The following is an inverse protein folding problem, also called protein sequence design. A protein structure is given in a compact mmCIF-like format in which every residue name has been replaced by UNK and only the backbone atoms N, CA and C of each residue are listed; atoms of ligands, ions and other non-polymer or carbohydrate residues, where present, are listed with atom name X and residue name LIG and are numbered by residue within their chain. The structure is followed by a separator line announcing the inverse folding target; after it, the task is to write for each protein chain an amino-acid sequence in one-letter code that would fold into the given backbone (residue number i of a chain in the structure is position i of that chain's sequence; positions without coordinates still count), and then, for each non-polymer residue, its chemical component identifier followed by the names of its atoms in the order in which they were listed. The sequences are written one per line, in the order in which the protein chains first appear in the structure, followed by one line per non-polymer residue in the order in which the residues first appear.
data_IF_277261933204
#
_entry.id   IF_277261933204
#
_cell.length_a   1.000
_cell.length_b   1.000
_cell.length_c   1.000
_cell.angle_alpha   90.00
_cell.angle_beta   90.00
_cell.angle_gamma   90.00
#
_symmetry.space_group_name_H-M   'P 1'
#
loop_
_entity.id
_entity.type
_entity.pdbx_description
1 polymer ?
#
# COMPACT_ATOMS: atom_id res chain seq x y z
N UNK A 1 -15.81 -26.40 -28.20
CA UNK A 1 -17.00 -25.66 -29.22
C UNK A 1 -18.01 -26.87 -29.48
N UNK A 2 -19.01 -26.41 -30.02
CA UNK A 2 -20.06 -27.76 -30.26
C UNK A 2 -20.14 -28.26 -31.42
N UNK A 3 -20.02 -29.65 -31.40
CA UNK A 3 -20.65 -30.88 -31.88
C UNK A 3 -21.17 -30.48 -33.30
N UNK A 4 -20.59 -30.94 -34.35
CA UNK A 4 -20.89 -30.92 -35.66
C UNK A 4 -22.55 -31.77 -35.91
N UNK A 5 -23.97 -31.35 -36.28
CA UNK A 5 -25.15 -32.01 -36.50
C UNK A 5 -24.98 -33.16 -37.84
N UNK A 6 -25.75 -34.90 -37.59
CA UNK A 6 -25.30 -35.57 -38.35
C UNK A 6 -26.78 -35.43 -39.46
N UNK A 7 -26.34 -35.44 -40.51
CA UNK A 7 -27.22 -35.48 -41.78
C UNK A 7 -28.41 -36.58 -41.87
N UNK A 8 -28.86 -36.91 -42.70
CA UNK A 8 -29.58 -38.12 -42.96
C UNK A 8 -29.53 -39.12 -41.98
N UNK A 9 -28.13 -39.50 -41.91
CA UNK A 9 -28.13 -40.89 -41.50
C UNK A 9 -26.63 -40.86 -40.70
N UNK A 10 -26.35 -41.05 -39.60
CA UNK A 10 -24.91 -41.10 -38.55
C UNK A 10 -25.43 -40.49 -37.29
N UNK A 11 -23.97 -40.49 -36.63
CA UNK A 11 -24.09 -39.95 -35.28
C UNK A 11 -23.86 -38.10 -35.40
N UNK A 12 -24.04 -37.68 -34.61
CA UNK A 12 -23.67 -36.42 -34.21
C UNK A 12 -22.24 -36.29 -33.96
N UNK A 13 -21.52 -35.12 -33.97
CA UNK A 13 -20.18 -35.08 -33.33
C UNK A 13 -20.43 -34.76 -32.38
N UNK A 14 -19.27 -35.40 -31.11
CA UNK A 14 -19.10 -34.98 -29.78
C UNK A 14 -19.04 -33.42 -30.07
N UNK A 15 -19.20 -32.45 -28.79
CA UNK A 15 -18.64 -31.26 -28.19
C UNK A 15 -17.45 -31.04 -27.86
N UNK A 16 -16.69 -30.05 -28.23
CA UNK A 16 -15.45 -29.88 -28.03
C UNK A 16 -15.07 -29.36 -26.65
N UNK A 17 -13.95 -29.61 -25.84
CA UNK A 17 -13.70 -29.18 -24.45
C UNK A 17 -13.41 -28.24 -24.48
N UNK A 18 -13.94 -27.23 -23.14
CA UNK A 18 -13.55 -26.12 -22.70
C UNK A 18 -12.49 -25.85 -22.91
N UNK A 19 -11.83 -24.43 -23.02
CA UNK A 19 -10.93 -23.99 -22.58
C UNK A 19 -10.48 -23.79 -21.20
N UNK A 20 -8.93 -24.10 -20.75
CA UNK A 20 -8.14 -23.61 -19.45
C UNK A 20 -8.43 -22.09 -19.13
N UNK A 21 -8.94 -21.73 -18.03
CA UNK A 21 -8.89 -20.29 -17.69
C UNK A 21 -7.98 -19.93 -17.60
N UNK A 22 -7.02 -18.56 -17.81
CA UNK A 22 -6.18 -18.21 -17.70
C UNK A 22 -5.79 -18.26 -16.44
N UNK A 23 -4.43 -18.19 -15.79
CA UNK A 23 -3.59 -17.52 -14.77
C UNK A 23 -3.91 -16.00 -14.47
N UNK A 24 -4.16 -16.00 -13.19
CA UNK A 24 -4.65 -14.35 -12.85
C UNK A 24 -3.17 -13.66 -13.39
N UNK A 25 -3.41 -12.20 -13.60
CA UNK A 25 -2.57 -11.77 -14.17
C UNK A 25 -1.47 -11.32 -12.85
N UNK A 26 -0.52 -10.66 -12.98
CA UNK A 26 0.71 -10.63 -12.20
C UNK A 26 0.14 -8.63 -12.07
N UNK A 27 0.22 -8.20 -10.77
CA UNK A 27 -0.44 -7.07 -10.51
C UNK A 27 1.32 -6.39 -10.73
N UNK A 28 1.22 -5.84 -11.80
CA UNK A 28 2.10 -4.54 -12.12
C UNK A 28 1.92 -2.99 -11.58
N UNK A 29 3.27 -2.73 -11.05
CA UNK A 29 3.29 -0.77 -10.83
C UNK A 29 3.24 -0.43 -11.67
N UNK A 30 2.01 -0.01 -12.81
CA UNK A 30 2.53 0.34 -13.93
C UNK A 30 3.03 2.13 -14.01
N UNK A 31 4.43 2.27 -14.34
CA UNK A 31 4.53 3.90 -14.53
C UNK A 31 3.46 4.60 -14.37
N UNK A 32 3.29 5.80 -13.42
CA UNK A 32 2.27 6.45 -13.04
C UNK A 32 2.46 7.58 -14.84
N UNK A 33 1.14 7.71 -15.35
CA UNK A 33 0.86 8.60 -16.67
C UNK A 33 0.86 9.47 -15.85
N UNK A 34 1.65 10.19 -15.13
CA UNK A 34 1.39 11.47 -14.64
C UNK A 34 1.47 12.70 -16.02
N UNK A 35 0.15 13.13 -15.78
CA UNK A 35 0.03 14.40 -17.03
C UNK A 35 0.16 15.65 -16.46
N UNK A 36 -0.44 15.45 -14.55
CA UNK A 36 -0.39 17.02 -13.88
C UNK A 36 -0.25 16.45 -12.39
N UNK A 37 0.06 17.17 -11.55
CA UNK A 37 0.10 17.21 -10.34
C UNK A 37 -1.26 17.70 -9.73
N UNK A 38 -2.01 17.42 -8.35
CA UNK A 38 -2.83 18.74 -7.79
C UNK A 38 -2.24 19.91 -7.16
N UNK A 39 -2.92 20.54 -6.72
CA UNK A 39 -2.02 21.63 -5.83
C UNK A 39 -1.33 21.40 -4.51
N UNK A 40 -0.37 21.74 -4.11
CA UNK A 40 0.51 21.04 -3.19
C UNK A 40 -0.54 21.87 -2.04
N UNK A 41 -0.52 21.68 -0.59
CA UNK A 41 -0.78 22.27 0.57
C UNK A 41 -0.19 23.23 0.89
N UNK A 42 -0.30 24.81 1.94
CA UNK A 42 0.09 25.83 1.86
C UNK A 42 1.31 25.36 3.01
N UNK A 43 2.14 25.96 3.69
CA UNK A 43 3.08 25.78 4.19
C UNK A 43 2.25 26.08 5.71
N UNK A 44 2.61 26.03 6.95
CA UNK A 44 2.42 26.62 8.22
C UNK A 44 3.22 27.71 8.35
N UNK A 45 2.25 28.51 8.89
CA UNK A 45 3.11 29.62 9.40
C UNK A 45 4.23 29.46 10.35
N UNK A 46 5.40 29.74 10.39
CA UNK A 46 6.80 30.41 10.94
C UNK A 46 6.05 31.57 12.11
N UNK A 47 6.88 30.88 13.72
CA UNK A 47 6.07 31.76 14.67
C UNK A 47 7.75 31.88 15.16
N UNK A 48 8.38 33.31 15.46
CA UNK A 48 9.19 33.97 16.45
C UNK A 48 9.27 33.78 17.67
N UNK A 49 7.70 33.79 17.99
CA UNK A 49 7.54 34.03 19.66
C UNK A 49 6.37 33.12 19.89
N UNK A 50 6.51 31.82 19.98
CA UNK A 50 5.76 30.46 20.06
C UNK A 50 5.78 29.56 19.07
N UNK A 51 4.45 28.63 19.36
CA UNK A 51 4.46 27.41 18.26
C UNK A 51 4.28 27.77 16.82
N UNK A 52 4.61 27.32 15.83
CA UNK A 52 4.61 27.10 14.66
C UNK A 52 3.17 26.74 14.00
N UNK A 53 2.70 27.36 13.24
CA UNK A 53 1.33 26.56 12.27
C UNK A 53 1.77 25.27 11.71
N UNK A 54 0.37 24.77 11.40
CA UNK A 54 0.53 23.48 11.23
C UNK A 54 0.30 23.70 9.24
N UNK A 55 1.11 22.84 8.23
CA UNK A 55 0.76 23.22 7.06
C UNK A 55 -0.24 22.58 6.76
N UNK A 56 -1.06 22.98 5.53
CA UNK A 56 -1.95 22.24 5.03
C UNK A 56 -1.97 20.80 3.99
N UNK A 57 -3.02 19.81 4.05
CA UNK A 57 -2.97 19.12 2.94
C UNK A 57 -3.04 19.15 2.06
N UNK A 58 -2.02 18.29 1.13
CA UNK A 58 -2.30 18.91 -0.41
C UNK A 58 -3.52 18.47 -0.80
N UNK A 59 -4.15 18.46 -2.21
CA UNK A 59 -5.16 18.30 -2.45
C UNK A 59 -5.37 17.11 -3.56
N UNK A 60 -6.37 16.18 -3.62
CA UNK A 60 -6.49 15.11 -4.47
C UNK A 60 -6.53 15.23 -5.62
N UNK A 61 -6.00 14.41 -6.42
CA UNK A 61 -5.90 14.39 -8.31
C UNK A 61 -7.04 13.85 -8.89
N UNK A 62 -8.14 14.57 -8.62
CA UNK A 62 -9.76 14.22 -8.83
C UNK A 62 -9.94 13.53 -10.28
N UNK A 63 -8.80 13.74 -11.44
CA UNK A 63 -9.00 12.91 -12.90
C UNK A 63 -8.24 12.16 -12.90
N UNK A 64 -8.30 11.24 -13.78
CA UNK A 64 -7.21 10.46 -14.29
C UNK A 64 -6.16 10.80 -14.39
N UNK A 65 -5.08 10.29 -14.58
CA UNK A 65 -3.15 10.68 -14.52
C UNK A 65 -3.30 11.63 -13.62
N UNK A 66 -3.63 12.31 -12.94
CA UNK A 66 -3.50 13.46 -12.24
C UNK A 66 -2.90 13.04 -10.62
N UNK A 67 -1.35 13.36 -10.11
CA UNK A 67 -1.05 12.65 -8.71
C UNK A 67 -1.82 14.02 -7.90
N UNK A 68 -1.78 13.09 -6.54
CA UNK A 68 -1.95 14.10 -5.37
C UNK A 68 -1.17 15.16 -4.99
N UNK A 69 -1.25 16.42 -4.58
CA UNK A 69 -0.85 17.21 -4.15
C UNK A 69 0.29 17.05 -2.80
N UNK A 70 1.02 16.83 -3.00
CA UNK A 70 2.11 17.07 -1.55
C UNK A 70 1.28 17.94 -0.54
N UNK A 71 1.98 17.74 0.75
CA UNK A 71 1.17 18.13 1.98
C UNK A 71 1.96 19.63 2.16
N UNK A 72 1.60 20.67 2.46
CA UNK A 72 2.31 21.82 3.23
C UNK A 72 3.17 21.41 4.43
N UNK A 73 4.57 21.94 3.90
CA UNK A 73 5.43 22.05 5.68
C UNK A 73 4.87 22.52 6.59
N UNK A 74 5.20 21.92 8.15
CA UNK A 74 4.92 22.55 9.02
C UNK A 74 5.63 23.69 9.09
N UNK A 75 5.14 25.11 9.86
CA UNK A 75 5.62 25.63 10.41
C UNK A 75 7.11 25.75 11.30
N UNK A 76 8.21 26.14 11.58
CA UNK A 76 9.13 26.41 12.74
C UNK A 76 8.34 27.39 13.80
N UNK A 77 8.30 27.04 15.26
CA UNK A 77 8.08 27.45 16.17
C UNK A 77 9.38 27.95 16.71
N UNK A 78 9.63 29.22 17.38
CA UNK A 78 10.69 29.51 18.50
C UNK A 78 10.21 30.25 19.48
N UNK A 79 10.59 30.46 20.59
CA UNK A 79 10.57 31.16 22.40
C UNK A 79 12.07 31.32 22.85
N UNK A 80 11.71 32.38 23.90
CA UNK A 80 12.76 32.39 24.60
C UNK A 80 12.20 32.55 26.32
N UNK A 81 11.09 32.07 26.43
CA UNK A 81 9.90 31.86 27.53
C UNK A 81 10.08 30.67 28.29
N UNK A 82 9.89 29.80 29.18
CA UNK A 82 9.72 29.27 30.18
C UNK A 82 8.41 28.02 29.61
N UNK A 83 7.88 28.63 28.55
CA UNK A 83 7.01 27.85 27.71
C UNK A 83 7.14 26.96 26.93
N UNK A 84 6.22 26.05 26.41
CA UNK A 84 6.79 24.91 26.04
C UNK A 84 6.61 25.42 24.02
N UNK A 85 7.29 25.30 23.46
CA UNK A 85 7.53 25.36 22.04
C UNK A 85 6.67 24.08 20.79
N UNK A 86 6.32 24.05 20.03
CA UNK A 86 5.88 23.27 19.01
C UNK A 86 5.88 23.65 18.14
N UNK A 87 6.99 22.68 17.06
CA UNK A 87 7.08 23.10 15.60
C UNK A 87 5.57 22.45 14.89
N UNK A 88 5.07 23.56 14.41
CA UNK A 88 3.51 23.04 13.81
C UNK A 88 3.99 21.29 12.70
N UNK A 89 2.95 20.99 12.58
CA UNK A 89 2.39 19.31 12.27
C UNK A 89 2.63 19.74 10.36
N UNK A 90 3.53 19.00 10.09
CA UNK A 90 3.17 18.87 8.39
C UNK A 90 2.09 18.29 8.07
N UNK A 91 1.30 19.04 6.74
CA UNK A 91 0.19 18.44 6.13
C UNK A 91 0.53 17.02 5.59
N UNK A 92 -0.81 16.60 5.47
CA UNK A 92 -1.28 15.36 4.92
C UNK A 92 -0.72 15.19 3.26
N UNK A 93 -0.31 14.56 2.68
CA UNK A 93 -0.36 14.32 0.85
C UNK A 93 -1.79 14.14 0.25
N UNK A 94 -1.96 14.25 -0.86
CA UNK A 94 -3.69 14.36 -1.19
C UNK A 94 -3.71 12.65 -2.18
N UNK A 95 -4.71 12.01 -1.96
CA UNK A 95 -4.63 10.74 -3.38
C UNK A 95 -4.31 11.10 -4.24
N UNK A 96 -4.04 10.14 -5.00
CA UNK A 96 -4.14 10.41 -6.26
C UNK A 96 -5.04 9.86 -7.24
N UNK A 97 -5.50 10.05 -8.53
CA UNK A 97 -6.30 10.20 -9.23
C UNK A 97 -6.05 8.93 -9.94
N UNK A 98 -7.04 8.00 -10.40
CA UNK A 98 -6.80 6.78 -11.67
C UNK A 98 -5.74 6.72 -12.20
N UNK A 99 -4.83 5.92 -11.91
CA UNK A 99 -3.67 5.90 -12.68
C UNK A 99 -2.49 6.97 -11.98
N UNK A 100 -2.48 7.53 -11.21
CA UNK A 100 -1.39 8.49 -10.60
C UNK A 100 -1.65 8.31 -9.00
N UNK A 101 0.16 8.80 -8.62
CA UNK A 101 0.70 8.23 -7.25
C UNK A 101 -0.17 9.02 -6.50
N UNK A 102 -0.34 8.52 -4.83
CA UNK A 102 -0.46 9.68 -3.80
C UNK A 102 0.76 10.93 -3.81
N UNK A 103 0.23 11.79 -3.46
CA UNK A 103 1.04 13.10 -2.75
C UNK A 103 1.80 12.75 -1.45
N UNK A 104 3.14 13.11 -1.47
CA UNK A 104 3.40 12.68 -0.33
C UNK A 104 3.23 13.56 1.19
N UNK A 105 2.98 13.42 2.63
CA UNK A 105 3.31 13.96 3.26
C UNK A 105 4.32 15.25 3.12
N UNK A 106 3.95 15.77 3.70
CA UNK A 106 5.42 17.31 4.35
C UNK A 106 5.81 16.59 5.70
N UNK A 107 7.09 17.51 5.80
CA UNK A 107 7.77 17.42 7.38
C UNK A 107 7.01 18.42 8.35
N UNK A 108 7.30 17.63 9.46
CA UNK A 108 6.75 18.45 10.81
C UNK A 108 7.74 19.94 10.88
N UNK A 109 7.15 21.08 11.33
CA UNK A 109 8.31 22.52 12.06
C UNK A 109 9.34 22.00 13.01
N UNK A 110 10.15 22.58 12.88
CA UNK A 110 11.22 22.40 14.44
C UNK A 110 10.38 23.18 15.09
N UNK A 111 10.53 23.09 16.67
CA UNK A 111 10.62 23.49 17.88
C UNK A 111 11.85 23.81 18.47
N UNK A 112 12.42 25.60 18.70
CA UNK A 112 13.06 26.08 19.53
C UNK A 112 12.83 26.51 20.77
N UNK A 113 13.09 26.39 22.06
CA UNK A 113 13.27 26.94 22.76
C UNK A 113 14.53 27.28 23.48
N UNK A 114 15.21 28.43 23.67
CA UNK A 114 16.13 29.13 24.03
C UNK A 114 16.45 29.97 25.11
N UNK A 115 15.12 29.41 26.03
CA UNK A 115 14.75 29.62 27.63
C UNK A 115 14.74 27.95 28.26
N UNK A 116 14.26 28.42 29.73
CA UNK A 116 14.34 26.77 30.11
C UNK A 116 12.67 25.77 29.59
N UNK A 117 12.17 26.35 28.61
CA UNK A 117 10.92 25.65 28.16
C UNK A 117 11.29 24.54 27.41
N UNK A 118 10.10 23.53 27.00
CA UNK A 118 10.44 22.68 26.42
C UNK A 118 9.98 22.39 24.70
N UNK A 119 11.03 21.93 23.93
CA UNK A 119 10.89 22.29 22.33
C UNK A 119 10.20 20.68 22.06
N UNK A 120 9.35 21.52 21.31
CA UNK A 120 8.56 20.06 20.28
C UNK A 120 8.94 19.79 19.01
N UNK A 121 9.58 19.40 18.16
CA UNK A 121 9.19 18.84 17.07
C UNK A 121 7.66 18.71 16.13
N UNK A 122 7.50 19.10 14.87
CA UNK A 122 5.90 18.86 14.77
C UNK A 122 5.85 17.07 13.79
N UNK A 123 4.86 16.81 13.98
CA UNK A 123 5.20 15.47 13.25
C UNK A 123 4.83 15.44 11.80
N UNK A 124 5.28 14.74 10.96
CA UNK A 124 5.26 14.49 9.67
C UNK A 124 3.68 13.88 9.09
N UNK A 125 3.50 14.92 8.06
CA UNK A 125 2.28 14.46 7.42
C UNK A 125 2.31 13.00 7.34
N UNK A 126 0.88 12.60 6.64
CA UNK A 126 0.83 11.38 6.29
C UNK A 126 0.93 11.21 4.66
N UNK A 127 1.73 10.21 3.64
CA UNK A 127 1.45 10.54 2.48
C UNK A 127 -0.45 9.87 2.05
N UNK A 128 -0.88 10.19 0.87
CA UNK A 128 -1.69 10.00 -0.36
C UNK A 128 -1.83 8.72 -0.47
N UNK A 129 -3.25 8.10 -0.62
CA UNK A 129 -3.72 6.45 -1.41
C UNK A 129 -3.25 7.17 -2.75
N UNK A 130 -2.38 5.57 -3.69
CA UNK A 130 -2.11 5.87 -4.88
C UNK A 130 -3.94 5.50 -5.56
N UNK A 131 -3.86 6.07 -6.36
CA UNK A 131 -4.83 5.64 -7.45
C UNK A 131 -4.64 4.47 -7.86
N UNK A 132 -5.68 3.78 -8.45
CA UNK A 132 -5.57 2.31 -9.45
C UNK A 132 -4.24 2.22 -10.24
N UNK A 133 -3.35 1.21 -9.76
CA UNK A 133 -2.20 0.88 -10.20
C UNK A 133 -0.87 1.79 -10.19
N UNK A 134 -1.13 2.74 -9.06
CA UNK A 134 0.02 3.65 -8.99
C UNK A 134 -0.08 3.64 -7.16
N UNK A 135 1.65 3.53 -7.11
CA UNK A 135 2.20 3.97 -5.60
C UNK A 135 1.38 4.97 -4.65
N UNK A 136 1.37 4.22 -3.10
CA UNK A 136 0.56 5.39 -2.34
C UNK A 136 2.24 6.43 -1.87
N UNK A 137 1.65 7.21 -1.91
CA UNK A 137 2.58 8.88 -1.72
C UNK A 137 3.77 8.25 0.08
N UNK A 138 4.91 8.54 0.28
CA UNK A 138 5.70 8.64 1.43
C UNK A 138 4.82 9.64 2.29
N UNK A 139 5.22 9.03 3.49
CA UNK A 139 4.93 9.76 5.03
C UNK A 139 6.03 11.13 4.72
N UNK A 140 5.48 12.26 5.68
CA UNK A 140 6.69 13.18 6.10
C UNK A 140 7.37 13.25 6.89
N UNK A 141 8.63 13.77 7.26
CA UNK A 141 9.51 13.51 8.06
C UNK A 141 8.87 14.26 9.87
N UNK A 142 9.36 13.51 10.98
CA UNK A 142 8.83 14.07 11.70
C UNK A 142 10.14 16.07 12.41
N UNK A 143 9.59 16.41 12.73
CA UNK A 143 10.50 17.54 12.95
C UNK A 143 11.45 18.01 14.36
N UNK A 144 12.24 18.26 14.17
CA UNK A 144 13.31 18.45 15.61
C UNK A 144 12.49 19.09 16.53
N UNK A 145 12.98 18.89 17.66
CA UNK A 145 12.84 19.47 19.06
C UNK A 145 13.99 20.05 19.29
N UNK A 146 14.35 21.47 19.74
CA UNK A 146 15.96 21.87 20.11
C UNK A 146 15.29 22.61 21.46
N UNK A 147 16.44 22.03 22.13
CA UNK A 147 15.99 22.77 24.10
C UNK A 147 17.08 23.22 24.51
N UNK A 148 17.80 24.38 23.98
CA UNK A 148 18.90 24.68 24.18
C UNK A 148 19.35 25.56 25.84
N UNK A 149 18.53 25.34 26.43
CA UNK A 149 19.02 26.01 27.86
C UNK A 149 18.39 25.24 29.12
N UNK A 150 18.22 24.36 28.97
CA UNK A 150 17.94 23.16 30.40
C UNK A 150 16.49 22.99 30.07
N UNK A 151 15.63 23.16 28.65
CA UNK A 151 14.21 22.17 28.87
C UNK A 151 14.57 20.60 28.17
N UNK A 152 13.74 19.83 27.90
CA UNK A 152 13.51 19.03 27.54
C UNK A 152 13.34 19.49 25.81
N UNK A 153 14.01 18.61 24.53
CA UNK A 153 13.58 18.43 23.36
C UNK A 153 12.96 17.32 22.82
N UNK A 154 12.25 17.18 22.30
CA UNK A 154 11.50 16.07 21.59
C UNK A 154 11.05 15.93 20.54
N UNK A 155 11.47 15.10 19.71
CA UNK A 155 11.30 15.26 18.16
C UNK A 155 9.64 14.87 17.84
N UNK A 156 9.55 15.46 16.84
CA UNK A 156 8.30 14.66 16.48
C UNK A 156 8.43 13.26 15.62
N UNK A 157 7.16 12.77 15.33
CA UNK A 157 6.56 11.24 15.23
C UNK A 157 6.73 11.49 13.24
N UNK A 158 7.24 10.82 12.60
CA UNK A 158 7.09 10.30 11.01
C UNK A 158 5.77 9.81 10.75
N UNK A 159 5.00 10.77 9.30
CA UNK A 159 4.20 10.35 9.03
C UNK A 159 4.00 9.04 8.57
N UNK A 160 2.65 8.21 8.29
CA UNK A 160 2.54 6.76 7.62
C UNK A 160 2.81 7.41 6.40
N UNK A 161 3.22 6.13 5.77
CA UNK A 161 2.97 5.68 3.71
C UNK A 161 1.53 5.42 3.50
N UNK A 162 1.09 6.30 2.27
CA UNK A 162 -0.62 6.12 1.72
C UNK A 162 -0.32 4.59 1.05
N UNK A 163 -1.84 4.14 0.94
CA UNK A 163 -1.64 2.89 0.40
C UNK A 163 -1.32 3.04 -1.08
N UNK A 164 -1.18 1.85 -1.38
CA UNK A 164 -0.71 1.45 -3.33
C UNK A 164 -2.20 1.65 -3.54
N UNK A 165 -2.47 1.93 -5.02
CA UNK A 165 -3.64 1.49 -5.62
C UNK A 165 -3.58 -0.11 -5.89
N UNK A 166 -4.56 -0.47 -7.07
CA UNK A 166 -4.64 -1.64 -7.75
C UNK A 166 -3.06 -2.10 -7.91
N UNK A 167 -2.83 -3.14 -7.73
CA UNK A 167 -1.37 -3.67 -7.86
C UNK A 167 -0.60 -2.81 -7.86
N UNK A 168 -0.32 -1.69 -6.85
CA UNK A 168 0.90 -1.31 -6.98
C UNK A 168 1.41 -0.96 -4.82
N UNK A 169 2.57 -0.38 -4.80
CA UNK A 169 3.45 -0.93 -3.67
C UNK A 169 2.48 0.47 -2.78
N UNK A 170 2.70 0.52 -1.27
CA UNK A 170 2.18 1.15 -0.66
C UNK A 170 3.11 2.24 -0.06
N UNK A 171 3.39 3.58 0.07
CA UNK A 171 4.25 4.55 0.17
C UNK A 171 5.02 4.10 1.52
N UNK A 172 6.27 4.43 1.76
CA UNK A 172 6.87 4.32 3.05
C UNK A 172 6.27 5.62 3.89
N UNK A 173 6.95 5.03 5.00
CA UNK A 173 6.91 5.84 6.73
C UNK A 173 7.74 7.02 6.41
N UNK A 174 7.20 8.11 7.15
CA UNK A 174 8.18 9.14 7.17
C UNK A 174 9.20 8.98 8.84
N UNK A 175 10.31 9.30 8.55
CA UNK A 175 11.72 9.18 9.59
C UNK A 175 10.72 9.97 11.07
N UNK A 176 11.19 9.56 12.07
CA UNK A 176 10.87 9.86 13.54
C UNK A 176 12.01 11.68 13.46
N UNK A 177 11.56 12.79 14.04
CA UNK A 177 12.34 13.79 14.45
C UNK A 177 13.21 13.46 15.12
N UNK A 178 14.48 14.19 15.35
CA UNK A 178 15.25 13.53 16.80
C UNK A 178 15.47 15.33 17.81
N UNK A 179 15.74 14.70 18.95
CA UNK A 179 16.12 15.94 19.68
C UNK A 179 17.35 15.94 19.69
N UNK A 180 17.50 17.51 18.99
CA UNK A 180 19.23 17.94 19.05
C UNK A 180 19.15 19.32 19.60
N UNK A 181 20.68 19.57 19.74
CA UNK A 181 20.75 20.66 20.68
C UNK A 181 22.04 20.46 21.52
N UNK A 182 23.16 21.56 21.86
CA UNK A 182 24.16 21.85 22.80
C UNK A 182 24.23 21.36 24.08
N UNK A 183 22.91 21.53 24.67
CA UNK A 183 22.28 21.48 25.87
C UNK A 183 21.22 21.57 26.51
N UNK A 184 21.02 19.97 25.38
CA UNK A 184 19.90 19.48 25.22
C UNK A 184 20.33 18.34 26.61
N UNK A 185 20.11 18.25 27.39
CA UNK A 185 20.43 17.08 28.73
C UNK A 185 19.84 16.12 28.28
N UNK A 186 18.36 16.03 28.32
CA UNK A 186 16.78 15.19 28.27
C UNK A 186 16.66 15.42 26.65
N UNK A 187 16.08 14.31 26.62
CA UNK A 187 15.41 14.27 24.61
C UNK A 187 14.74 12.93 24.33
N UNK A 188 13.66 12.70 23.92
CA UNK A 188 13.60 11.74 23.13
C UNK A 188 13.23 12.30 21.46
N UNK A 189 13.90 10.90 20.37
CA UNK A 189 13.24 11.07 19.50
C UNK A 189 12.01 11.16 19.12
N UNK A 190 11.15 11.37 18.05
CA UNK A 190 10.04 10.72 17.66
C UNK A 190 10.37 9.60 16.99
N UNK A 191 9.26 8.50 17.13
CA UNK A 191 8.82 7.15 16.33
C UNK A 191 9.50 7.08 14.49
N UNK A 192 9.27 6.72 14.42
CA UNK A 192 9.21 6.55 12.26
C UNK A 192 8.04 6.05 12.62
N UNK A 193 6.99 6.74 10.92
CA UNK A 193 5.66 6.82 10.63
C UNK A 193 5.66 4.99 10.15
N UNK A 194 4.74 4.39 10.49
CA UNK A 194 4.73 2.96 9.40
C UNK A 194 4.39 3.07 7.68
N UNK A 195 5.05 1.78 7.49
CA UNK A 195 4.64 2.08 5.78
C UNK A 195 3.26 1.81 5.31
N UNK A 196 2.93 2.08 4.30
CA UNK A 196 2.14 2.00 3.77
C UNK A 196 1.70 0.78 3.14
N UNK A 197 -0.32 -0.11 3.35
CA UNK A 197 -0.22 -1.50 2.91
C UNK A 197 -0.27 -1.01 1.24
N UNK A 198 0.74 -2.53 0.60
CA UNK A 198 0.21 -2.84 -0.78
C UNK A 198 -1.06 -3.10 -0.99
N UNK A 199 -1.42 -3.11 -2.39
CA UNK A 199 -2.84 -3.19 -2.52
C UNK A 199 -3.23 -4.60 -3.07
N UNK A 200 -4.50 -4.78 -2.88
CA UNK A 200 -4.86 -6.02 -3.70
C UNK A 200 -4.97 -5.95 -5.06
N UNK A 201 -4.57 -7.11 -5.58
CA UNK A 201 -4.91 -7.23 -7.10
C UNK A 201 -5.49 -8.09 -7.74
N UNK A 202 -5.50 -8.22 -8.94
CA UNK A 202 -6.13 -9.41 -10.18
C UNK A 202 -4.84 -10.31 -10.38
N UNK A 203 -4.06 -10.33 -9.76
CA UNK A 203 -2.42 -11.06 -9.85
C UNK A 203 -2.01 -11.25 -8.76
N UNK A 204 -0.61 -10.69 -8.45
CA UNK A 204 0.16 -10.50 -7.55
C UNK A 204 0.05 -9.71 -6.79
N UNK A 205 -0.07 -9.93 -5.21
CA UNK A 205 -0.40 -8.73 -4.52
C UNK A 205 1.23 -7.44 -4.26
N UNK A 206 0.41 -6.31 -4.31
CA UNK A 206 1.15 -5.38 -4.21
C UNK A 206 2.05 -5.22 -3.03
N UNK A 207 3.56 -4.78 -2.94
CA UNK A 207 4.52 -5.01 -1.64
C UNK A 207 3.91 -3.55 -0.91
N UNK A 208 4.23 -3.91 0.68
CA UNK A 208 4.03 -3.39 1.44
C UNK A 208 4.74 -2.43 1.62
N UNK A 209 4.78 -1.27 2.01
CA UNK A 209 5.77 -0.26 2.08
C UNK A 209 6.40 0.21 3.14
N UNK A 210 7.90 0.22 2.89
CA UNK A 210 8.78 0.32 4.70
C UNK A 210 8.46 1.18 5.68
N UNK A 211 8.71 0.97 6.98
CA UNK A 211 8.67 1.37 8.19
C UNK A 211 9.32 2.75 7.81
N UNK A 212 9.21 3.67 8.56
CA UNK A 212 10.02 5.14 8.51
C UNK A 212 11.17 4.52 9.81
N UNK A 213 12.42 4.83 9.78
CA UNK A 213 13.51 5.06 10.90
C UNK A 213 12.70 5.92 12.26
N UNK A 214 13.15 5.60 13.41
CA UNK A 214 13.30 6.15 14.62
C UNK A 214 13.82 7.72 14.24
N UNK A 215 13.66 9.04 15.56
CA UNK A 215 15.06 10.14 15.14
C UNK A 215 15.96 9.83 16.60
N UNK A 216 17.01 10.32 16.55
CA UNK A 216 17.73 10.39 17.21
C UNK A 216 17.29 10.91 18.75
N UNK A 217 18.21 10.34 20.04
CA UNK A 217 17.71 10.41 21.11
C UNK A 217 18.57 12.19 21.38
N UNK A 218 18.12 13.06 22.74
CA UNK A 218 19.58 13.76 23.09
C UNK A 218 20.76 13.13 22.83
N UNK A 219 21.74 14.43 23.12
CA UNK A 219 22.89 14.18 23.17
C UNK A 219 23.51 13.08 24.40
N UNK A 220 23.28 13.40 25.74
CA UNK A 220 23.63 13.19 27.20
C UNK A 220 22.69 11.80 27.44
N UNK A 221 20.97 12.31 27.69
CA UNK A 221 20.15 11.51 28.25
C UNK A 221 19.00 11.80 27.05
N UNK A 222 18.86 10.74 26.20
CA UNK A 222 17.79 10.68 25.67
C UNK A 222 17.41 9.47 25.06
N UNK A 223 16.34 8.63 24.84
CA UNK A 223 16.28 7.32 24.08
C UNK A 223 16.15 8.11 22.48
N UNK A 224 16.39 7.34 21.95
CA UNK A 224 16.25 7.01 20.67
C UNK A 224 14.95 6.47 20.11
N UNK A 225 14.14 7.43 19.04
CA UNK A 225 12.52 7.12 18.87
C UNK A 225 12.55 5.41 18.18
N UNK A 226 11.55 4.49 18.36
CA UNK A 226 11.38 3.52 17.33
C UNK A 226 11.22 3.33 16.04
N UNK A 227 11.85 2.55 15.10
CA UNK A 227 11.39 2.74 14.13
C UNK A 227 10.00 2.10 13.74
N UNK A 228 9.11 2.75 12.69
CA UNK A 228 7.93 2.31 12.08
C UNK A 228 7.84 0.88 11.60
N UNK A 229 6.81 0.86 11.66
CA UNK A 229 6.11 -0.72 11.30
C UNK A 229 6.24 -1.06 9.53
N UNK A 230 6.70 -1.88 9.24
CA UNK A 230 6.27 -2.10 7.43
C UNK A 230 4.92 -2.61 7.64
N UNK A 231 4.22 -2.04 6.09
CA UNK A 231 2.97 -2.22 5.38
C UNK A 231 2.72 -3.44 4.98
N UNK A 232 1.93 -4.06 5.09
CA UNK A 232 1.04 -5.16 4.97
C UNK A 232 1.54 -5.21 3.16
N UNK A 233 1.26 -6.53 2.85
CA UNK A 233 1.56 -7.03 1.39
C UNK A 233 -0.20 -6.69 0.77
N UNK A 234 -0.35 -6.91 -0.25
CA UNK A 234 -1.61 -6.91 -0.62
C UNK A 234 -2.02 -8.26 -0.88
N UNK A 235 -3.35 -8.82 -0.99
CA UNK A 235 -3.69 -10.18 -1.55
C UNK A 235 -3.66 -10.06 -2.76
N UNK A 236 -3.50 -11.63 -3.52
CA UNK A 236 -3.48 -12.15 -5.12
C UNK A 236 -4.38 -12.11 -5.30
N UNK A 237 -4.84 -12.49 -6.69
CA UNK A 237 -6.04 -11.92 -7.45
C UNK A 237 -6.72 -13.49 -7.56
N UNK A 238 -8.18 -13.64 -7.71
CA UNK A 238 -8.53 -14.87 -8.23
C UNK A 238 -8.33 -14.97 -9.67
N UNK A 239 -8.07 -16.07 -9.94
CA UNK A 239 -7.72 -16.99 -10.97
C UNK A 239 -9.29 -17.05 -11.38
N UNK A 240 -8.84 -16.80 -13.27
CA UNK A 240 -9.93 -16.61 -14.38
C UNK A 240 -10.97 -18.07 -14.11
N UNK A 241 -11.95 -18.33 -14.37
CA UNK A 241 -12.87 -19.32 -14.59
C UNK A 241 -12.34 -19.74 -15.88
N UNK A 242 -12.63 -21.16 -15.88
CA UNK A 242 -12.54 -22.16 -16.72
C UNK A 242 -13.37 -21.79 -17.72
N UNK A 243 -13.43 -21.98 -19.20
CA UNK A 243 -14.36 -21.84 -20.57
C UNK A 243 -15.47 -23.17 -20.28
N UNK A 244 -16.89 -23.21 -20.56
CA UNK A 244 -17.74 -23.95 -20.99
C UNK A 244 -17.75 -24.96 -21.91
N UNK A 245 -18.03 -26.22 -21.94
CA UNK A 245 -17.91 -27.03 -22.62
C UNK A 245 -18.40 -27.08 -23.49
N UNK A 246 -18.27 -27.39 -24.97
CA UNK A 246 -19.46 -27.37 -26.13
C UNK A 246 -20.45 -27.96 -26.15
N UNK A 247 -21.63 -27.62 -26.59
CA UNK A 247 -22.98 -28.65 -27.25
C UNK A 247 -22.11 -29.51 -27.58
N UNK A 248 -22.88 -30.50 -27.45
CA UNK A 248 -22.75 -32.01 -28.36
C UNK A 248 -23.85 -31.82 -30.13
N UNK A 249 -23.30 -32.22 -30.93
CA UNK A 249 -24.24 -32.22 -32.03
C UNK A 249 -25.48 -33.14 -31.82
N UNK A 250 -26.65 -32.79 -33.04
CA UNK A 250 -27.97 -33.96 -32.48
C UNK A 250 -27.73 -34.49 -33.98
N UNK A 251 -28.63 -35.75 -33.97
CA UNK A 251 -28.32 -36.72 -35.44
C UNK A 251 -29.91 -37.80 -34.55
N UNK A 252 -29.27 -38.95 -35.47
CA UNK A 252 -29.82 -39.95 -34.99
C UNK A 252 -29.56 -40.46 -33.50
N UNK A 253 -28.28 -40.55 -33.46
CA UNK A 253 -27.89 -40.65 -32.01
C UNK A 253 -26.63 -39.19 -31.77
N UNK A 254 -27.35 -38.61 -30.77
CA UNK A 254 -26.77 -37.18 -30.85
C UNK A 254 -25.40 -37.45 -30.16
N UNK A 255 -24.74 -36.00 -30.37
CA UNK A 255 -23.19 -36.59 -29.69
C UNK A 255 -23.35 -36.27 -28.33
N UNK A 256 -22.05 -36.26 -27.25
CA UNK A 256 -21.72 -36.21 -25.88
C UNK A 256 -21.21 -34.73 -25.76
N UNK A 257 -21.68 -34.12 -25.32
CA UNK A 257 -21.16 -32.47 -24.80
C UNK A 257 -19.84 -32.59 -24.55
N UNK A 258 -19.11 -31.42 -24.63
CA UNK A 258 -17.54 -31.90 -24.05
C UNK A 258 -17.71 -30.71 -22.86
N UNK A 259 -16.79 -31.60 -21.75
CA UNK A 259 -16.04 -31.36 -20.91
C UNK A 259 -15.99 -29.53 -20.24
N UNK A 260 -16.04 -29.25 -19.43
CA UNK A 260 -16.00 -27.64 -18.83
C UNK A 260 -14.23 -27.96 -18.70
N UNK A 261 -13.76 -26.59 -19.24
CA UNK A 261 -12.37 -26.21 -19.09
C UNK A 261 -12.06 -26.13 -17.48
N UNK A 262 -10.97 -26.49 -16.68
CA UNK A 262 -10.58 -26.04 -15.68
C UNK A 262 -10.57 -24.68 -15.38
N UNK A 263 -10.57 -23.89 -13.99
CA UNK A 263 -10.39 -23.15 -13.52
C UNK A 263 -8.81 -22.64 -13.38
N UNK A 264 -8.61 -21.55 -13.65
CA UNK A 264 -7.12 -20.40 -13.67
C UNK A 264 -6.49 -20.99 -12.21
N UNK A 265 -5.64 -20.62 -12.10
CA UNK A 265 -4.71 -20.76 -10.95
C UNK A 265 -4.70 -19.17 -10.05
N UNK A 266 -4.69 -19.00 -8.76
CA UNK A 266 -4.71 -17.54 -8.49
C UNK A 266 -3.61 -17.09 -8.06
N UNK A 267 -3.40 -16.02 -8.40
CA UNK A 267 -2.21 -15.11 -8.09
C UNK A 267 -1.62 -14.71 -6.56
N UNK A 268 -0.61 -15.08 -6.52
CA UNK A 268 0.27 -14.77 -5.51
C UNK A 268 0.11 -13.66 -4.46
N UNK A 269 0.30 -13.73 -2.82
CA UNK A 269 -0.10 -12.51 -1.99
C UNK A 269 1.17 -11.89 -2.30
N UNK A 270 1.05 -10.47 -2.00
CA UNK A 270 2.21 -9.17 -1.97
C UNK A 270 2.97 -9.73 -0.53
N UNK A 271 4.63 -9.49 -0.69
CA UNK A 271 5.55 -9.34 0.58
C UNK A 271 5.03 -8.15 0.87
N UNK A 272 5.11 -8.35 2.37
CA UNK A 272 5.19 -7.30 3.86
C UNK A 272 6.50 -6.53 3.41
N UNK A 273 6.03 -5.21 3.62
CA UNK A 273 7.16 -3.89 3.88
C UNK A 273 8.43 -4.63 5.57
N UNK A 274 9.54 -4.31 5.07
CA UNK A 274 10.34 -4.17 6.06
C UNK A 274 10.02 -3.20 7.18
N UNK A 275 10.42 -3.59 8.30
CA UNK A 275 10.33 -2.65 9.68
C UNK A 275 11.50 -1.21 9.64
N UNK A 276 10.92 0.17 10.02
CA UNK A 276 11.92 0.88 10.07
C UNK A 276 13.47 0.67 11.20
N UNK A 277 14.37 1.32 10.86
CA UNK A 277 15.22 1.38 12.11
C UNK A 277 15.17 2.27 13.16
N UNK A 278 15.72 1.62 14.59
CA UNK A 278 15.83 2.31 15.38
C UNK A 278 16.42 3.52 15.60
N UNK A 279 15.77 4.87 16.45
CA UNK A 279 17.15 5.64 16.29
C UNK A 279 17.84 5.57 17.27
N UNK A 280 19.26 6.39 17.18
CA UNK A 280 20.28 6.27 18.12
C UNK A 280 19.95 7.11 19.24
N UNK A 281 20.29 6.59 20.71
CA UNK A 281 20.28 7.22 21.47
C UNK A 281 21.22 8.01 22.18
N UNK A 282 21.40 8.59 22.98
CA UNK A 282 22.30 9.54 23.74
C UNK A 282 23.13 8.13 25.04
N UNK A 283 24.09 9.21 25.64
CA UNK A 283 24.92 8.57 26.11
C UNK A 283 24.78 7.49 26.99
N UNK A 284 23.82 8.39 27.67
CA UNK A 284 23.12 7.41 29.36
C UNK A 284 21.62 6.97 28.70
N UNK A 285 21.55 6.81 27.56
CA UNK A 285 20.04 6.47 27.02
C UNK A 285 20.14 5.06 26.33
N UNK A 286 18.94 4.39 25.78
CA UNK A 286 18.35 3.60 25.31
C UNK A 286 18.07 3.91 23.70
N UNK A 287 18.62 3.21 22.92
CA UNK A 287 18.43 2.83 21.89
C UNK A 287 17.08 2.38 21.24
N UNK A 288 16.13 3.31 19.91
CA UNK A 288 14.64 2.91 19.88
C UNK A 288 14.57 1.58 19.11
N UNK A 289 14.00 1.07 19.66
CA UNK A 289 13.69 -0.51 19.31
C UNK A 289 13.83 -0.66 17.09
N UNK A 290 13.99 -1.20 16.35
CA UNK A 290 13.29 -1.85 15.00
C UNK A 290 11.77 -1.87 14.70
N UNK A 291 11.22 -1.28 13.89
CA UNK A 291 9.98 -1.39 13.50
C UNK A 291 9.84 -3.42 13.26
N UNK A 292 8.40 -3.59 13.83
CA UNK A 292 8.08 -4.78 13.12
C UNK A 292 8.04 -4.79 11.44
N UNK A 293 8.44 -5.49 10.86
CA UNK A 293 7.85 -6.35 8.97
C UNK A 293 6.25 -6.38 8.96
N UNK A 294 6.13 -5.79 7.90
CA UNK A 294 4.69 -5.97 7.72
C UNK A 294 4.68 -7.53 7.29
N UNK A 295 3.18 -8.17 7.61
CA UNK A 295 2.45 -9.33 6.64
C UNK A 295 2.75 -9.20 5.59
N UNK A 296 2.72 -10.55 5.44
CA UNK A 296 2.37 -10.95 3.85
C UNK A 296 1.42 -10.87 3.56
N UNK A 297 0.91 -10.93 1.86
CA UNK A 297 -0.79 -10.55 2.06
C UNK A 297 -0.82 -12.48 1.45
N UNK A 298 -2.18 -12.74 1.40
CA UNK A 298 -2.65 -13.90 1.41
C UNK A 298 -2.37 -14.06 -0.64
N UNK A 299 -2.71 -15.50 -0.59
CA UNK A 299 -2.74 -15.62 -1.57
C UNK A 299 -3.93 -15.85 -2.23
N UNK A 300 -4.38 -15.50 -3.72
CA UNK A 300 -5.98 -15.62 -4.25
C UNK A 300 -6.22 -17.13 -4.58
N UNK A 301 -7.64 -16.88 -4.44
CA UNK A 301 -8.37 -17.99 -5.13
C UNK A 301 -8.09 -18.41 -6.20
N UNK A 302 -8.13 -19.71 -6.28
CA UNK A 302 -8.07 -20.49 -7.97
C UNK A 302 -9.86 -20.09 -8.58
N UNK A 303 -9.43 -20.21 -9.54
CA UNK A 303 -10.93 -19.95 -10.78
C UNK A 303 -11.40 -21.24 -10.21
N UNK A 304 -12.98 -20.78 -10.86
CA UNK A 304 -13.89 -21.80 -11.06
C UNK A 304 -13.50 -22.83 -12.21
N UNK A 305 -14.09 -24.13 -12.22
CA UNK A 305 -13.88 -24.57 -13.03
C UNK A 305 -15.53 -24.10 -14.62
N UNK A 306 -14.97 -24.48 -15.45
CA UNK A 306 -16.12 -24.36 -16.33
C UNK A 306 -17.31 -25.37 -16.41
N UNK A 307 -18.57 -25.02 -16.59
CA UNK A 307 -19.56 -26.07 -17.04
C UNK A 307 -19.90 -26.89 -17.66
N UNK A 308 -19.87 -28.24 -17.98
CA UNK A 308 -19.53 -29.21 -18.77
C UNK A 308 -20.74 -29.13 -20.45
N UNK A 309 -20.74 -28.95 -21.12
CA UNK A 309 -21.67 -28.93 -22.43
C UNK A 309 -22.80 -29.75 -22.05
N UNK A 310 -23.85 -29.15 -22.65
CA UNK A 310 -25.13 -30.06 -22.78
C UNK A 310 -24.92 -31.26 -23.91
N UNK A 311 -25.88 -32.38 -23.47
CA UNK A 311 -25.97 -33.25 -24.88
C UNK A 311 -27.02 -32.60 -25.94
N UNK A 312 -26.13 -33.50 -26.93
CA UNK A 312 -26.69 -33.34 -28.15
C UNK A 312 -28.12 -34.28 -28.41
N UNK A 313 -28.92 -34.02 -29.18
CA UNK A 313 -30.35 -34.64 -28.98
C UNK A 313 -30.21 -35.61 -29.78
N UNK A 314 -30.46 -36.48 -29.80
CA UNK A 314 -30.76 -37.93 -30.51
C UNK A 314 -32.26 -37.88 -31.02
N UNK A 315 -32.67 -38.86 -32.23
CA UNK A 315 -33.94 -39.42 -32.51
C UNK A 315 -34.00 -40.56 -32.10
N UNK A 316 -32.86 -41.42 -31.59
CA UNK A 316 -33.18 -42.67 -31.27
C UNK A 316 -32.17 -42.74 -29.83
N UNK A 317 -30.94 -42.16 -29.75
CA UNK A 317 -30.28 -42.40 -27.88
C UNK A 317 -30.14 -40.95 -28.53
N UNK A 318 -30.17 -40.19 -26.95
CA UNK A 318 -29.50 -38.85 -26.69
C UNK A 318 -27.62 -38.97 -26.49
N UNK A 319 -26.87 -37.95 -26.41
CA UNK A 319 -25.63 -37.97 -26.32
C UNK A 319 -25.68 -37.55 -24.41
N UNK A 320 -24.17 -38.28 -24.05
CA UNK A 320 -24.13 -37.25 -22.46
C UNK A 320 -23.50 -35.90 -22.49
N UNK A 321 -24.13 -35.42 -21.23
CA UNK A 321 -23.66 -34.36 -20.96
C UNK A 321 -21.97 -34.21 -20.73
N UNK A 322 -21.33 -33.24 -21.23
CA UNK A 322 -19.93 -33.24 -20.44
C UNK A 322 -19.91 -32.78 -18.87
N UNK A 323 -19.09 -33.67 -18.15
CA UNK A 323 -18.36 -33.04 -16.72
C UNK A 323 -17.95 -31.61 -16.97
N UNK A 324 -18.17 -30.95 -15.67
CA UNK A 324 -18.07 -29.66 -15.35
C UNK A 324 -15.96 -29.87 -15.10
N UNK A 325 -15.35 -28.34 -15.53
CA UNK A 325 -13.72 -28.71 -15.26
C UNK A 325 -14.27 -28.27 -13.79
N UNK A 326 -12.45 -28.76 -13.20
CA UNK A 326 -11.87 -28.65 -11.85
C UNK A 326 -11.61 -27.01 -11.61
N UNK A 327 -12.04 -27.16 -10.31
CA UNK A 327 -11.41 -25.60 -9.44
C UNK A 327 -9.75 -24.99 -10.22
N UNK A 328 -9.02 -24.18 -9.91
CA UNK A 328 -8.21 -23.80 -9.96
C UNK A 328 -7.35 -23.89 -8.71
N UNK A 329 -5.91 -24.03 -8.77
CA UNK A 329 -5.09 -23.98 -7.75
C UNK A 329 -5.25 -22.51 -7.05
N UNK A 330 -5.05 -22.49 -5.69
CA UNK A 330 -5.19 -21.26 -4.79
C UNK A 330 -3.31 -20.38 -4.98
N UNK A 331 -3.37 -19.47 -5.08
CA UNK A 331 -2.10 -18.98 -5.17
C UNK A 331 -1.58 -19.03 -3.61
N UNK A 332 0.45 -18.89 -3.38
CA UNK A 332 0.69 -19.05 -1.92
C UNK A 332 0.89 -17.39 -1.73
N UNK A 333 1.22 -17.67 -0.46
CA UNK A 333 0.86 -16.30 0.79
C UNK A 333 2.00 -15.79 0.39
N UNK A 334 1.99 -14.41 0.69
CA UNK A 334 3.21 -13.75 0.62
C UNK A 334 4.19 -13.58 2.02
N UNK A 335 5.28 -13.16 1.23
CA UNK A 335 6.11 -13.43 2.60
C UNK A 335 6.21 -12.22 3.36
N UNK A 336 6.64 -11.98 5.27
CA UNK A 336 6.78 -11.09 5.79
C UNK A 336 7.89 -10.70 5.01
N UNK A 337 7.91 -8.78 5.78
CA UNK A 337 8.33 -8.11 5.45
C UNK A 337 9.97 -8.44 6.54
#
# INVERSE_FOLDING_TARGET
GAGGNAGLIGAGGDGGVGGVGAPGTNGMNPPPNQTSQAANGSPGANNGAGSGGAGLPGNPGAVPGRAGGAGGLGGSGSDTSEGPVTGGNGGNGGDGGPGAPGGNGAPGGIGVNTGTGWAYGGNGGNGGDGGAGARGGDGGNGGNGLALNGGNGIGGNGGAGGRGGTGAAGGNGGIGGGATGTLTFFGSGGDGGPGGAGANTAGTGGVGGVGGAGGQGGLLFGDGGNGGAGGAGGIGGTGASGGAGGKGGSGLVGGDGGNGGAGGAGGNGGKGGAGGAGGGAGMFSQPGVHGAGGTGGQGGAGGAGGAGGAAGAGTVVAGNPGDPGGFGAAGADGLPG
#
